data_IF_408432860134
#
_entry.id   IF_408432860134
#
_cell.length_a   1.000
_cell.length_b   1.000
_cell.length_c   1.000
_cell.angle_alpha   90.00
_cell.angle_beta   90.00
_cell.angle_gamma   90.00
#
_symmetry.space_group_name_H-M   'P 1'
#
loop_
_entity.id
_entity.type
_entity.pdbx_description
1 polymer ?
2 non-polymer ?
3 water ?
#
# COMPACT_ATOMS: atom_id res chain seq x y z
N UNK A 113 -6.53 -18.83 -0.21
CA UNK A 113 -6.62 -18.44 1.20
C UNK A 113 -6.41 -16.92 1.37
N UNK A 114 -7.07 -16.32 2.39
CA UNK A 114 -6.95 -14.88 2.63
C UNK A 114 -5.51 -14.50 2.97
N UNK A 115 -4.91 -15.10 4.03
CA UNK A 115 -3.55 -14.75 4.46
C UNK A 115 -2.48 -15.03 3.42
N UNK A 116 -2.66 -16.09 2.61
CA UNK A 116 -1.71 -16.46 1.55
C UNK A 116 -1.60 -15.32 0.53
N UNK A 117 -2.76 -14.84 0.05
CA UNK A 117 -2.88 -13.71 -0.86
C UNK A 117 -2.32 -12.42 -0.27
N UNK A 118 -2.63 -12.13 1.01
CA UNK A 118 -2.12 -10.92 1.68
C UNK A 118 -0.60 -10.87 1.74
N UNK A 119 0.05 -12.01 2.09
CA UNK A 119 1.52 -12.11 2.21
C UNK A 119 2.17 -11.94 0.82
N UNK A 120 1.61 -12.58 -0.22
CA UNK A 120 2.13 -12.41 -1.61
C UNK A 120 1.97 -10.96 -2.07
N UNK A 121 0.86 -10.33 -1.71
CA UNK A 121 0.65 -8.96 -2.08
C UNK A 121 1.54 -7.97 -1.31
N UNK A 122 1.78 -8.26 -0.03
CA UNK A 122 2.65 -7.43 0.81
C UNK A 122 4.08 -7.48 0.22
N UNK A 123 4.47 -8.64 -0.27
CA UNK A 123 5.80 -8.77 -0.88
C UNK A 123 5.82 -8.10 -2.29
N UNK A 124 4.93 -8.51 -3.21
CA UNK A 124 4.89 -7.98 -4.59
C UNK A 124 4.65 -6.46 -4.64
N UNK A 125 3.68 -6.02 -3.85
CA UNK A 125 3.23 -4.64 -3.84
C UNK A 125 3.98 -3.67 -2.95
N UNK A 126 4.87 -4.16 -2.10
CA UNK A 126 5.60 -3.27 -1.18
C UNK A 126 7.05 -3.66 -0.93
N UNK A 127 7.29 -4.81 -0.25
CA UNK A 127 8.65 -5.25 0.13
C UNK A 127 9.64 -5.37 -1.04
N UNK A 128 9.21 -6.00 -2.14
CA UNK A 128 9.98 -6.17 -3.39
C UNK A 128 10.43 -4.79 -3.96
N UNK A 129 9.64 -3.72 -3.69
CA UNK A 129 9.91 -2.37 -4.20
C UNK A 129 10.76 -1.49 -3.28
N UNK A 130 10.72 -1.73 -1.96
CA UNK A 130 11.51 -0.89 -1.02
C UNK A 130 12.80 -1.56 -0.53
N UNK A 131 12.80 -2.88 -0.32
CA UNK A 131 13.97 -3.57 0.29
C UNK A 131 15.26 -3.48 -0.55
N UNK A 132 15.25 -3.53 -1.93
CA UNK A 132 16.53 -3.39 -2.67
C UNK A 132 17.15 -2.00 -2.57
N UNK A 133 16.36 -0.98 -2.16
CA UNK A 133 16.79 0.40 -2.00
C UNK A 133 17.04 0.82 -0.54
N UNK A 134 16.65 -0.03 0.43
CA UNK A 134 16.75 0.29 1.85
C UNK A 134 18.18 0.51 2.39
N UNK A 135 19.14 -0.40 2.07
CA UNK A 135 20.53 -0.28 2.54
C UNK A 135 21.13 1.10 2.25
N UNK A 136 20.96 1.60 1.00
CA UNK A 136 21.49 2.91 0.56
C UNK A 136 20.88 4.06 1.33
N UNK A 137 19.56 3.96 1.71
CA UNK A 137 18.89 5.00 2.48
C UNK A 137 19.43 5.05 3.92
N UNK A 138 19.68 3.87 4.53
CA UNK A 138 20.24 3.77 5.89
C UNK A 138 21.70 4.31 5.94
N UNK A 139 22.50 3.94 4.93
CA UNK A 139 23.89 4.40 4.77
C UNK A 139 23.94 5.92 4.63
N UNK A 140 23.05 6.51 3.80
CA UNK A 140 22.92 7.96 3.56
C UNK A 140 22.58 8.66 4.88
N UNK A 141 21.62 8.10 5.66
CA UNK A 141 21.23 8.65 6.95
C UNK A 141 22.41 8.63 7.94
N UNK A 142 23.10 7.48 8.06
CA UNK A 142 24.23 7.29 8.97
C UNK A 142 25.43 8.19 8.67
N UNK A 143 25.64 8.51 7.38
CA UNK A 143 26.77 9.34 6.92
C UNK A 143 26.55 10.83 7.14
N UNK A 144 25.29 11.28 7.20
CA UNK A 144 24.99 12.66 7.53
C UNK A 144 25.19 12.84 9.06
N UNK A 145 24.75 11.84 9.84
CA UNK A 145 24.83 11.81 11.30
C UNK A 145 25.94 10.86 11.73
N UNK A 151 26.39 4.50 17.26
CA UNK A 151 25.32 5.47 17.07
C UNK A 151 24.51 5.23 15.81
N UNK A 152 25.10 4.47 14.86
CA UNK A 152 24.52 4.15 13.56
C UNK A 152 23.19 3.41 13.67
N UNK A 153 22.24 3.74 12.77
CA UNK A 153 20.94 3.05 12.62
C UNK A 153 21.30 1.69 12.04
N UNK A 154 20.77 0.62 12.61
CA UNK A 154 21.04 -0.71 12.10
C UNK A 154 20.42 -0.88 10.69
N UNK A 155 20.97 -1.81 9.92
CA UNK A 155 20.47 -2.12 8.61
C UNK A 155 19.17 -2.92 8.83
N UNK A 156 18.43 -3.19 7.76
CA UNK A 156 17.21 -4.02 7.75
C UNK A 156 15.96 -3.37 8.29
N UNK A 157 14.86 -3.63 7.61
CA UNK A 157 13.56 -3.17 8.04
C UNK A 157 13.06 -4.21 9.05
N UNK A 158 12.76 -3.76 10.26
CA UNK A 158 12.25 -4.63 11.30
C UNK A 158 10.72 -4.57 11.20
N UNK A 159 10.12 -5.69 10.78
CA UNK A 159 8.68 -5.83 10.53
C UNK A 159 7.97 -6.48 11.70
N UNK A 160 7.10 -5.70 12.36
CA UNK A 160 6.31 -6.18 13.49
C UNK A 160 5.13 -6.99 13.00
N UNK A 161 5.05 -8.22 13.54
CA UNK A 161 4.01 -9.18 13.18
C UNK A 161 3.20 -9.62 14.38
N UNK A 162 2.35 -8.72 14.95
CA UNK A 162 1.52 -9.14 16.10
C UNK A 162 0.45 -10.16 15.66
N UNK A 163 0.53 -11.38 16.22
CA UNK A 163 -0.42 -12.46 15.86
C UNK A 163 -1.87 -12.14 16.26
N UNK A 164 -2.07 -11.20 17.24
CA UNK A 164 -3.42 -10.76 17.63
C UNK A 164 -4.01 -9.77 16.61
N UNK A 165 -3.17 -9.35 15.62
CA UNK A 165 -3.53 -8.47 14.52
C UNK A 165 -3.83 -7.01 14.96
N UNK A 166 -3.39 -6.67 16.18
CA UNK A 166 -3.51 -5.33 16.74
C UNK A 166 -2.41 -4.48 16.14
N UNK A 167 -2.79 -3.53 15.29
CA UNK A 167 -1.83 -2.67 14.58
C UNK A 167 -2.06 -1.21 15.01
N UNK A 168 -1.38 -0.73 16.07
CA UNK A 168 -1.55 0.68 16.45
C UNK A 168 -0.76 1.60 15.52
N UNK A 169 -1.16 2.86 15.41
CA UNK A 169 -0.44 3.80 14.54
C UNK A 169 0.79 4.42 15.19
N UNK A 170 0.82 4.50 16.53
CA UNK A 170 1.93 5.07 17.28
C UNK A 170 2.63 3.99 18.10
N UNK A 171 3.93 3.81 17.86
CA UNK A 171 4.75 2.78 18.53
C UNK A 171 5.09 3.09 19.99
N UNK A 172 5.30 4.39 20.33
CA UNK A 172 5.60 4.81 21.72
C UNK A 172 4.41 4.52 22.66
N UNK A 173 3.20 4.35 22.08
CA UNK A 173 1.97 4.01 22.77
C UNK A 173 2.00 2.55 23.19
N UNK A 174 2.45 1.65 22.26
CA UNK A 174 2.58 0.21 22.50
C UNK A 174 3.65 -0.09 23.56
N UNK A 175 4.72 0.70 23.57
CA UNK A 175 5.83 0.59 24.52
C UNK A 175 6.58 1.93 24.62
N UNK A 176 6.62 2.56 25.84
CA UNK A 176 7.36 3.83 25.99
C UNK A 176 8.88 3.70 25.77
N UNK A 177 9.43 2.45 25.82
CA UNK A 177 10.84 2.17 25.54
C UNK A 177 11.16 2.15 24.03
N UNK A 178 10.14 2.40 23.18
CA UNK A 178 10.28 2.53 21.72
C UNK A 178 9.99 3.98 21.46
N UNK A 179 11.04 4.75 21.18
CA UNK A 179 10.94 6.19 20.99
C UNK A 179 11.31 6.60 19.58
N UNK A 180 10.43 7.42 18.95
CA UNK A 180 10.67 7.93 17.59
C UNK A 180 11.90 8.85 17.57
N UNK A 181 12.85 8.54 16.70
CA UNK A 181 14.06 9.33 16.56
C UNK A 181 13.96 10.25 15.33
N UNK A 182 13.74 9.67 14.13
CA UNK A 182 13.71 10.41 12.88
C UNK A 182 13.08 9.61 11.75
N UNK A 183 12.75 10.29 10.64
CA UNK A 183 12.25 9.63 9.44
C UNK A 183 13.50 9.42 8.57
N UNK A 184 13.60 8.25 7.94
CA UNK A 184 14.68 7.90 7.03
C UNK A 184 14.50 8.80 5.75
N UNK A 185 15.50 9.18 4.93
CA UNK A 185 15.17 9.97 3.73
C UNK A 185 14.16 9.18 2.85
N UNK A 186 13.08 9.81 2.39
CA UNK A 186 12.05 9.11 1.62
C UNK A 186 12.53 8.54 0.28
N UNK A 187 11.88 7.45 -0.14
CA UNK A 187 12.12 6.83 -1.44
C UNK A 187 10.94 7.26 -2.31
N UNK A 188 11.20 7.56 -3.61
CA UNK A 188 10.14 7.90 -4.57
C UNK A 188 10.28 7.01 -5.80
N UNK A 189 9.14 6.67 -6.44
CA UNK A 189 9.09 5.88 -7.66
C UNK A 189 7.76 6.05 -8.36
N UNK A 190 7.77 6.01 -9.69
CA UNK A 190 6.53 6.03 -10.46
C UNK A 190 5.92 4.67 -10.29
N UNK A 191 4.70 4.64 -9.76
CA UNK A 191 4.05 3.38 -9.44
C UNK A 191 2.60 3.38 -9.84
N UNK A 192 2.24 2.54 -10.82
CA UNK A 192 0.88 2.33 -11.30
C UNK A 192 0.11 3.62 -11.58
N UNK A 193 0.76 4.57 -12.25
CA UNK A 193 0.15 5.85 -12.59
C UNK A 193 0.33 6.91 -11.54
N UNK A 194 0.87 6.56 -10.37
CA UNK A 194 1.14 7.53 -9.31
C UNK A 194 2.58 7.99 -9.57
N UNK A 195 2.75 9.24 -10.03
CA UNK A 195 4.07 9.85 -10.26
C UNK A 195 4.71 10.08 -8.89
N UNK A 196 6.00 9.71 -8.72
CA UNK A 196 6.73 9.87 -7.45
C UNK A 196 5.95 9.38 -6.24
N UNK A 197 5.46 8.12 -6.30
CA UNK A 197 4.80 7.46 -5.17
C UNK A 197 5.86 7.46 -4.06
N UNK A 198 5.50 8.00 -2.89
CA UNK A 198 6.44 8.14 -1.76
C UNK A 198 6.39 6.96 -0.79
N UNK A 199 7.57 6.42 -0.48
CA UNK A 199 7.77 5.39 0.53
C UNK A 199 8.54 6.02 1.68
N UNK A 200 7.84 6.26 2.78
CA UNK A 200 8.46 6.82 3.97
C UNK A 200 8.59 5.75 5.06
N UNK A 201 9.73 5.75 5.78
CA UNK A 201 9.98 4.81 6.88
C UNK A 201 10.58 5.55 8.08
N UNK A 202 10.25 5.07 9.29
CA UNK A 202 10.64 5.68 10.56
C UNK A 202 11.69 4.91 11.35
N UNK A 203 12.64 5.67 11.93
CA UNK A 203 13.74 5.19 12.77
C UNK A 203 13.31 5.35 14.22
N UNK A 204 13.56 4.32 15.02
CA UNK A 204 13.24 4.27 16.43
C UNK A 204 14.44 3.92 17.27
N UNK A 205 14.49 4.50 18.50
CA UNK A 205 15.49 4.17 19.50
C UNK A 205 14.82 3.15 20.42
N UNK A 206 15.55 2.13 20.84
CA UNK A 206 15.05 1.13 21.76
C UNK A 206 15.78 1.34 23.06
N UNK A 207 15.03 1.59 24.13
CA UNK A 207 15.57 1.85 25.46
C UNK A 207 15.48 0.62 26.34
N UNK A 208 16.48 0.46 27.21
CA UNK A 208 16.53 -0.63 28.17
C UNK A 208 17.12 -0.03 29.46
N UNK A 209 16.30 0.04 30.53
CA UNK A 209 16.64 0.61 31.85
C UNK A 209 17.22 2.05 31.72
N UNK A 210 16.54 2.87 30.94
CA UNK A 210 16.91 4.27 30.68
C UNK A 210 18.09 4.48 29.72
N UNK A 211 18.63 3.40 29.15
CA UNK A 211 19.77 3.52 28.20
C UNK A 211 19.38 3.12 26.77
N UNK A 212 19.89 3.83 25.76
CA UNK A 212 19.62 3.41 24.38
C UNK A 212 20.40 2.14 24.10
N UNK A 213 19.68 1.05 23.76
CA UNK A 213 20.22 -0.28 23.51
C UNK A 213 20.24 -0.65 22.02
N UNK A 214 19.53 0.11 21.20
CA UNK A 214 19.47 -0.10 19.76
C UNK A 214 18.75 0.99 19.01
N UNK A 215 18.98 1.06 17.69
CA UNK A 215 18.39 2.01 16.76
C UNK A 215 18.06 1.28 15.46
N UNK A 216 16.78 1.29 15.05
CA UNK A 216 16.37 0.57 13.84
C UNK A 216 15.16 1.18 13.11
N UNK A 217 14.98 0.78 11.85
CA UNK A 217 13.85 1.15 11.00
C UNK A 217 12.78 0.10 11.38
N UNK A 218 11.61 0.59 11.80
CA UNK A 218 10.58 -0.27 12.35
C UNK A 218 9.17 0.14 11.91
N UNK A 219 8.35 -0.88 11.64
CA UNK A 219 6.91 -0.73 11.30
C UNK A 219 6.15 -2.05 11.42
N UNK A 220 4.82 -1.96 11.48
CA UNK A 220 3.95 -3.12 11.46
C UNK A 220 3.64 -3.51 10.02
N UNK A 221 3.44 -4.81 9.77
CA UNK A 221 2.94 -5.33 8.48
C UNK A 221 1.43 -4.99 8.48
N UNK A 222 1.05 -3.93 7.77
CA UNK A 222 -0.33 -3.42 7.69
C UNK A 222 -1.39 -4.48 7.23
N UNK A 223 -1.09 -5.53 6.41
CA UNK A 223 -2.15 -6.53 6.07
C UNK A 223 -2.72 -7.29 7.28
N UNK A 224 -1.97 -7.35 8.41
CA UNK A 224 -2.48 -7.95 9.64
C UNK A 224 -3.71 -7.16 10.15
N UNK A 225 -3.75 -5.82 9.94
CA UNK A 225 -4.93 -5.01 10.31
C UNK A 225 -6.11 -5.36 9.40
N UNK A 226 -5.84 -5.83 8.16
CA UNK A 226 -6.93 -6.25 7.29
C UNK A 226 -7.61 -7.48 7.90
N UNK A 227 -6.81 -8.44 8.43
CA UNK A 227 -7.37 -9.64 9.08
C UNK A 227 -8.22 -9.22 10.30
N UNK A 228 -7.73 -8.27 11.09
CA UNK A 228 -8.47 -7.74 12.25
C UNK A 228 -9.82 -7.15 11.77
N UNK A 229 -9.78 -6.23 10.78
CA UNK A 229 -10.99 -5.58 10.27
C UNK A 229 -11.97 -6.59 9.65
N UNK A 230 -11.46 -7.58 8.89
CA UNK A 230 -12.33 -8.61 8.32
C UNK A 230 -13.07 -9.44 9.39
N UNK A 231 -12.38 -9.72 10.54
CA UNK A 231 -13.01 -10.45 11.65
C UNK A 231 -14.07 -9.58 12.36
N UNK A 232 -14.04 -8.24 12.16
CA UNK A 232 -15.01 -7.32 12.76
C UNK A 232 -16.26 -7.11 11.89
N UNK A 233 -16.12 -7.14 10.55
CA UNK A 233 -17.21 -6.85 9.60
C UNK A 233 -17.94 -8.06 9.09
N UNK A 234 -19.25 -8.16 9.35
CA UNK A 234 -20.08 -9.29 8.93
C UNK A 234 -19.96 -9.59 7.47
N UNK A 235 -19.92 -8.58 6.60
CA UNK A 235 -19.83 -8.77 5.14
C UNK A 235 -18.53 -9.42 4.66
N UNK A 236 -17.47 -9.42 5.50
CA UNK A 236 -16.22 -10.05 5.11
C UNK A 236 -16.25 -11.57 5.15
N UNK A 237 -17.23 -12.17 5.85
CA UNK A 237 -17.40 -13.62 5.99
C UNK A 237 -16.16 -14.27 6.58
N UNK A 238 -15.58 -13.62 7.59
CA UNK A 238 -14.32 -14.05 8.19
C UNK A 238 -14.49 -14.03 9.69
N UNK A 239 -14.38 -15.20 10.33
CA UNK A 239 -14.59 -15.27 11.77
C UNK A 239 -13.36 -14.95 12.58
N UNK A 240 -13.63 -14.40 13.77
CA UNK A 240 -12.63 -14.08 14.80
C UNK A 240 -11.95 -15.37 15.23
N UNK A 241 -12.68 -16.52 15.20
CA UNK A 241 -12.12 -17.82 15.57
C UNK A 241 -11.04 -18.30 14.62
N UNK A 242 -11.03 -17.81 13.37
CA UNK A 242 -10.05 -18.16 12.32
C UNK A 242 -8.90 -17.17 12.18
N UNK A 243 -8.97 -16.04 12.91
CA UNK A 243 -8.00 -14.98 12.74
C UNK A 243 -6.56 -15.36 13.13
N UNK A 244 -6.35 -16.01 14.31
CA UNK A 244 -5.01 -16.41 14.75
C UNK A 244 -4.30 -17.34 13.74
N UNK A 245 -5.02 -18.34 13.22
CA UNK A 245 -4.49 -19.27 12.21
C UNK A 245 -4.10 -18.50 10.93
N UNK A 246 -4.94 -17.52 10.52
CA UNK A 246 -4.67 -16.66 9.36
C UNK A 246 -3.44 -15.76 9.59
N UNK A 247 -3.30 -15.17 10.80
CA UNK A 247 -2.12 -14.34 11.11
C UNK A 247 -0.83 -15.18 11.04
N UNK A 248 -0.86 -16.43 11.58
CA UNK A 248 0.30 -17.33 11.54
C UNK A 248 0.64 -17.72 10.09
N UNK A 249 -0.38 -18.00 9.27
CA UNK A 249 -0.21 -18.34 7.86
C UNK A 249 0.36 -17.14 7.08
N UNK A 250 -0.08 -15.90 7.40
CA UNK A 250 0.47 -14.70 6.79
C UNK A 250 1.99 -14.65 7.04
N UNK A 251 2.40 -14.86 8.31
CA UNK A 251 3.82 -14.84 8.72
C UNK A 251 4.64 -15.95 8.04
N UNK A 252 4.09 -17.18 8.03
CA UNK A 252 4.76 -18.32 7.41
C UNK A 252 4.93 -18.15 5.90
N UNK A 253 3.89 -17.62 5.20
CA UNK A 253 3.94 -17.38 3.75
C UNK A 253 5.01 -16.33 3.46
N UNK A 254 5.04 -15.25 4.26
CA UNK A 254 6.04 -14.20 4.11
C UNK A 254 7.47 -14.73 4.29
N UNK A 255 7.70 -15.61 5.28
CA UNK A 255 8.99 -16.26 5.54
C UNK A 255 9.41 -17.12 4.33
N UNK A 256 8.49 -17.95 3.79
CA UNK A 256 8.73 -18.79 2.61
C UNK A 256 9.08 -17.96 1.37
N UNK A 257 8.35 -16.83 1.12
CA UNK A 257 8.61 -15.95 -0.03
C UNK A 257 10.03 -15.37 0.08
N UNK A 258 10.34 -14.77 1.25
CA UNK A 258 11.63 -14.14 1.50
C UNK A 258 12.81 -15.08 1.39
N UNK A 259 12.61 -16.36 1.70
CA UNK A 259 13.63 -17.41 1.60
C UNK A 259 14.06 -17.62 0.12
N UNK A 260 13.25 -17.17 -0.85
CA UNK A 260 13.52 -17.24 -2.30
C UNK A 260 13.90 -15.89 -2.92
N UNK A 261 13.93 -14.80 -2.11
CA UNK A 261 14.28 -13.44 -2.53
C UNK A 261 15.47 -12.96 -1.63
N UNK A 262 16.74 -13.33 -1.96
CA UNK A 262 17.89 -13.01 -1.06
C UNK A 262 18.07 -11.54 -0.68
N UNK A 263 18.00 -10.68 -1.70
CA UNK A 263 18.11 -9.21 -1.59
C UNK A 263 16.98 -8.59 -0.72
N UNK A 264 15.86 -9.31 -0.57
CA UNK A 264 14.78 -8.84 0.29
C UNK A 264 14.94 -9.43 1.69
N UNK A 265 15.29 -10.74 1.76
CA UNK A 265 15.52 -11.49 3.00
C UNK A 265 16.61 -10.83 3.89
N UNK A 266 17.77 -10.48 3.31
CA UNK A 266 18.86 -9.86 4.09
C UNK A 266 18.59 -8.39 4.44
N UNK A 267 17.53 -7.81 3.88
CA UNK A 267 17.18 -6.43 4.13
C UNK A 267 16.02 -6.26 5.09
N UNK A 268 15.55 -7.35 5.68
CA UNK A 268 14.46 -7.26 6.64
C UNK A 268 14.52 -8.38 7.67
N UNK A 269 13.81 -8.19 8.78
CA UNK A 269 13.69 -9.14 9.87
C UNK A 269 12.24 -9.23 10.29
N UNK A 270 11.72 -10.45 10.35
CA UNK A 270 10.32 -10.72 10.73
C UNK A 270 10.19 -10.91 12.25
N UNK A 271 9.45 -10.03 12.91
CA UNK A 271 9.25 -10.08 14.37
C UNK A 271 7.81 -10.51 14.67
N UNK A 272 7.58 -11.82 14.70
CA UNK A 272 6.27 -12.41 15.03
C UNK A 272 6.19 -12.64 16.55
N UNK A 273 5.05 -12.28 17.15
CA UNK A 273 4.84 -12.44 18.60
C UNK A 273 3.38 -12.53 18.97
N UNK A 274 3.11 -13.15 20.13
CA UNK A 274 1.82 -13.25 20.77
C UNK A 274 1.99 -12.68 22.19
N UNK A 275 1.09 -11.80 22.63
CA UNK A 275 1.16 -11.19 23.96
C UNK A 275 0.51 -12.10 25.00
N UNK A 282 4.03 -7.65 28.89
CA UNK A 282 4.76 -7.82 27.63
C UNK A 282 5.60 -6.59 27.26
N UNK A 283 6.85 -6.81 26.83
CA UNK A 283 7.72 -5.73 26.40
C UNK A 283 8.03 -5.85 24.91
N UNK A 284 7.43 -4.96 24.10
CA UNK A 284 7.67 -4.95 22.65
C UNK A 284 9.13 -4.58 22.35
N UNK A 285 9.70 -3.62 23.10
CA UNK A 285 11.12 -3.22 22.93
C UNK A 285 12.06 -4.39 23.17
N UNK A 286 11.78 -5.25 24.19
CA UNK A 286 12.59 -6.44 24.48
C UNK A 286 12.47 -7.47 23.36
N UNK A 287 11.27 -7.53 22.73
CA UNK A 287 11.02 -8.43 21.60
C UNK A 287 11.89 -7.98 20.42
N UNK A 288 11.91 -6.66 20.12
CA UNK A 288 12.72 -6.10 19.04
C UNK A 288 14.22 -6.26 19.35
N UNK A 289 14.65 -5.92 20.59
CA UNK A 289 16.05 -6.00 21.01
C UNK A 289 16.64 -7.42 20.89
N UNK A 290 15.83 -8.44 21.19
CA UNK A 290 16.23 -9.84 21.08
C UNK A 290 16.61 -10.18 19.65
N UNK A 291 15.85 -9.68 18.66
CA UNK A 291 16.15 -9.87 17.24
C UNK A 291 17.38 -9.07 16.80
N UNK A 292 17.48 -7.79 17.22
CA UNK A 292 18.59 -6.89 16.90
C UNK A 292 19.96 -7.40 17.41
N UNK A 293 19.98 -8.03 18.62
CA UNK A 293 21.17 -8.59 19.26
C UNK A 293 21.65 -9.94 18.67
N UNK A 294 20.92 -10.51 17.70
CA UNK A 294 21.28 -11.75 17.03
C UNK A 294 22.26 -11.52 15.89
N UNK A 295 22.43 -10.25 15.50
CA UNK A 295 23.36 -9.84 14.44
C UNK A 295 24.61 -9.22 15.05
N UNK B 113 -10.62 -16.80 -0.22
CA UNK B 113 -10.15 -16.59 -1.58
C UNK B 113 -9.10 -15.48 -1.65
N UNK B 114 -8.19 -15.58 -2.67
CA UNK B 114 -7.13 -14.59 -2.83
C UNK B 114 -7.71 -13.21 -3.15
N UNK B 115 -8.51 -13.08 -4.23
CA UNK B 115 -9.06 -11.77 -4.64
C UNK B 115 -9.96 -11.15 -3.59
N UNK B 116 -10.71 -11.97 -2.82
CA UNK B 116 -11.61 -11.50 -1.76
C UNK B 116 -10.80 -10.74 -0.69
N UNK B 117 -9.73 -11.36 -0.21
CA UNK B 117 -8.79 -10.77 0.74
C UNK B 117 -8.08 -9.53 0.20
N UNK B 118 -7.65 -9.57 -1.08
CA UNK B 118 -6.98 -8.41 -1.70
C UNK B 118 -7.89 -7.17 -1.78
N UNK B 119 -9.18 -7.36 -2.14
CA UNK B 119 -10.15 -6.27 -2.22
C UNK B 119 -10.42 -5.68 -0.83
N UNK B 120 -10.61 -6.53 0.18
CA UNK B 120 -10.81 -6.06 1.58
C UNK B 120 -9.59 -5.31 2.07
N UNK B 121 -8.40 -5.79 1.72
CA UNK B 121 -7.17 -5.14 2.14
C UNK B 121 -6.93 -3.82 1.41
N UNK B 122 -7.26 -3.75 0.10
CA UNK B 122 -7.15 -2.53 -0.68
C UNK B 122 -8.08 -1.47 -0.07
N UNK B 123 -9.25 -1.90 0.38
CA UNK B 123 -10.15 -0.95 1.02
C UNK B 123 -9.63 -0.54 2.43
N UNK B 124 -9.48 -1.51 3.33
CA UNK B 124 -9.03 -1.30 4.73
C UNK B 124 -7.68 -0.59 4.84
N UNK B 125 -6.72 -1.02 4.03
CA UNK B 125 -5.35 -0.52 4.05
C UNK B 125 -5.02 0.70 3.21
N UNK B 126 -5.94 1.13 2.36
CA UNK B 126 -5.68 2.26 1.48
C UNK B 126 -6.88 3.18 1.24
N UNK B 127 -7.94 2.69 0.53
CA UNK B 127 -9.10 3.49 0.17
C UNK B 127 -9.81 4.17 1.36
N UNK B 128 -10.07 3.40 2.44
CA UNK B 128 -10.69 3.86 3.70
C UNK B 128 -9.89 5.05 4.30
N UNK B 129 -8.56 5.10 4.06
CA UNK B 129 -7.67 6.10 4.61
C UNK B 129 -7.48 7.35 3.74
N UNK B 130 -7.63 7.23 2.40
CA UNK B 130 -7.42 8.37 1.53
C UNK B 130 -8.70 9.01 1.01
N UNK B 131 -9.77 8.22 0.76
CA UNK B 131 -10.99 8.73 0.15
C UNK B 131 -11.72 9.78 1.01
N UNK B 132 -11.78 9.70 2.37
CA UNK B 132 -12.45 10.79 3.14
C UNK B 132 -11.71 12.14 3.12
N UNK B 133 -10.44 12.13 2.73
CA UNK B 133 -9.60 13.32 2.65
C UNK B 133 -9.38 13.82 1.19
N UNK B 134 -9.81 13.04 0.19
CA UNK B 134 -9.61 13.35 -1.22
C UNK B 134 -10.30 14.65 -1.69
N UNK B 135 -11.60 14.85 -1.38
CA UNK B 135 -12.34 16.05 -1.81
C UNK B 135 -11.62 17.35 -1.47
N UNK B 136 -11.12 17.48 -0.22
CA UNK B 136 -10.41 18.67 0.25
C UNK B 136 -9.11 18.91 -0.49
N UNK B 137 -8.40 17.82 -0.89
CA UNK B 137 -7.15 17.92 -1.64
C UNK B 137 -7.42 18.42 -3.07
N UNK B 138 -8.48 17.88 -3.72
CA UNK B 138 -8.87 18.31 -5.08
C UNK B 138 -9.29 19.80 -5.07
N UNK B 139 -10.14 20.22 -4.10
CA UNK B 139 -10.61 21.61 -3.91
C UNK B 139 -9.44 22.57 -3.72
N UNK B 140 -8.44 22.19 -2.89
CA UNK B 140 -7.21 22.93 -2.61
C UNK B 140 -6.42 23.12 -3.89
N UNK B 141 -6.30 22.04 -4.71
CA UNK B 141 -5.60 22.11 -5.98
C UNK B 141 -6.30 23.08 -6.95
N UNK B 142 -7.62 22.95 -7.10
CA UNK B 142 -8.42 23.80 -8.00
C UNK B 142 -8.36 25.30 -7.65
N UNK B 143 -8.26 25.61 -6.34
CA UNK B 143 -8.22 26.98 -5.82
C UNK B 143 -6.84 27.64 -5.83
N UNK B 144 -5.75 26.86 -5.59
CA UNK B 144 -4.39 27.40 -5.42
C UNK B 144 -3.27 26.89 -6.33
N UNK B 145 -3.43 25.69 -6.93
CA UNK B 145 -2.34 25.13 -7.73
C UNK B 145 -2.71 24.91 -9.19
N UNK B 146 -4.00 24.75 -9.47
CA UNK B 146 -4.47 24.59 -10.85
C UNK B 146 -4.21 25.87 -11.61
N UNK B 147 -3.77 25.72 -12.87
CA UNK B 147 -3.58 26.82 -13.79
C UNK B 147 -4.94 27.56 -13.79
N UNK B 148 -4.89 28.87 -13.51
CA UNK B 148 -6.00 29.82 -13.39
C UNK B 148 -6.98 29.80 -14.59
N UNK B 149 -6.47 29.49 -15.77
CA UNK B 149 -7.22 29.47 -17.03
C UNK B 149 -7.84 28.14 -17.38
N UNK B 150 -7.40 27.08 -16.68
CA UNK B 150 -7.82 25.70 -16.92
C UNK B 150 -9.12 25.34 -16.26
N UNK B 151 -9.70 24.25 -16.75
CA UNK B 151 -10.89 23.67 -16.17
C UNK B 151 -10.49 22.95 -14.90
N UNK B 152 -11.40 22.93 -13.94
CA UNK B 152 -11.25 22.28 -12.64
C UNK B 152 -11.01 20.78 -12.79
N UNK B 153 -10.16 20.24 -11.91
CA UNK B 153 -9.90 18.80 -11.81
C UNK B 153 -11.22 18.22 -11.28
N UNK B 154 -11.71 17.12 -11.87
CA UNK B 154 -12.93 16.49 -11.38
C UNK B 154 -12.72 15.88 -10.00
N UNK B 155 -13.81 15.70 -9.26
CA UNK B 155 -13.76 15.05 -7.96
C UNK B 155 -13.59 13.53 -8.25
N UNK B 156 -13.35 12.73 -7.21
CA UNK B 156 -13.27 11.26 -7.25
C UNK B 156 -11.98 10.70 -7.79
N UNK B 157 -11.52 9.64 -7.14
CA UNK B 157 -10.36 8.90 -7.58
C UNK B 157 -10.86 7.91 -8.62
N UNK B 158 -10.30 7.99 -9.83
CA UNK B 158 -10.65 7.09 -10.91
C UNK B 158 -9.66 5.91 -10.83
N UNK B 159 -10.20 4.73 -10.48
CA UNK B 159 -9.44 3.51 -10.24
C UNK B 159 -9.49 2.57 -11.45
N UNK B 160 -8.33 2.37 -12.08
CA UNK B 160 -8.21 1.50 -13.24
C UNK B 160 -8.15 0.07 -12.82
N UNK B 161 -9.07 -0.73 -13.38
CA UNK B 161 -9.21 -2.14 -13.08
C UNK B 161 -9.06 -3.01 -14.33
N UNK B 162 -7.82 -3.11 -14.90
CA UNK B 162 -7.62 -3.98 -16.05
C UNK B 162 -7.76 -5.46 -15.66
N UNK B 163 -8.77 -6.12 -16.24
CA UNK B 163 -9.09 -7.51 -16.01
C UNK B 163 -7.98 -8.49 -16.43
N UNK B 164 -7.05 -8.05 -17.32
CA UNK B 164 -5.86 -8.82 -17.74
C UNK B 164 -4.74 -8.73 -16.67
N UNK B 165 -4.94 -7.86 -15.65
CA UNK B 165 -4.03 -7.66 -14.51
C UNK B 165 -2.69 -7.01 -14.90
N UNK B 166 -2.66 -6.38 -16.09
CA UNK B 166 -1.51 -5.66 -16.62
C UNK B 166 -1.50 -4.29 -15.97
N UNK B 167 -0.53 -4.04 -15.10
CA UNK B 167 -0.45 -2.79 -14.36
C UNK B 167 0.85 -2.06 -14.73
N UNK B 168 0.83 -1.17 -15.76
CA UNK B 168 2.08 -0.43 -16.09
C UNK B 168 2.29 0.71 -15.11
N UNK B 169 3.54 1.17 -14.96
CA UNK B 169 3.80 2.28 -14.04
C UNK B 169 3.54 3.66 -14.62
N UNK B 170 3.62 3.80 -15.96
CA UNK B 170 3.41 5.05 -16.68
C UNK B 170 2.14 4.97 -17.52
N UNK B 171 1.21 5.89 -17.27
CA UNK B 171 -0.08 5.93 -17.96
C UNK B 171 -0.03 6.44 -19.41
N UNK B 172 0.88 7.40 -19.71
CA UNK B 172 1.06 7.93 -21.08
C UNK B 172 1.57 6.84 -22.04
N UNK B 173 2.17 5.76 -21.48
CA UNK B 173 2.66 4.59 -22.19
C UNK B 173 1.48 3.73 -22.65
N UNK B 174 0.48 3.53 -21.76
CA UNK B 174 -0.73 2.74 -22.04
C UNK B 174 -1.60 3.42 -23.09
N UNK B 175 -1.63 4.77 -23.07
CA UNK B 175 -2.38 5.61 -24.00
C UNK B 175 -1.76 7.02 -24.06
N UNK B 176 -1.27 7.46 -25.26
CA UNK B 176 -0.72 8.83 -25.38
C UNK B 176 -1.75 9.95 -25.14
N UNK B 177 -3.07 9.62 -25.22
CA UNK B 177 -4.16 10.56 -24.94
C UNK B 177 -4.40 10.77 -23.43
N UNK B 178 -3.59 10.10 -22.57
CA UNK B 178 -3.61 10.24 -21.12
C UNK B 178 -2.29 10.91 -20.81
N UNK B 179 -2.35 12.21 -20.50
CA UNK B 179 -1.16 13.02 -20.27
C UNK B 179 -1.09 13.53 -18.84
N UNK B 180 0.09 13.32 -18.19
CA UNK B 180 0.32 13.78 -16.82
C UNK B 180 0.28 15.30 -16.74
N UNK B 181 -0.56 15.83 -15.86
CA UNK B 181 -0.69 17.26 -15.65
C UNK B 181 0.09 17.70 -14.39
N UNK B 182 -0.29 17.17 -13.21
CA UNK B 182 0.31 17.54 -11.91
C UNK B 182 0.05 16.49 -10.83
N UNK B 183 0.83 16.56 -9.75
CA UNK B 183 0.60 15.73 -8.57
C UNK B 183 -0.33 16.55 -7.69
N UNK B 184 -1.32 15.91 -7.10
CA UNK B 184 -2.26 16.52 -6.16
C UNK B 184 -1.44 16.86 -4.86
N UNK B 185 -1.78 17.88 -4.02
CA UNK B 185 -0.97 18.06 -2.79
C UNK B 185 -1.00 16.75 -1.96
N UNK B 186 0.15 16.30 -1.45
CA UNK B 186 0.23 15.03 -0.72
C UNK B 186 -0.58 15.00 0.58
N UNK B 187 -1.04 13.81 0.94
CA UNK B 187 -1.70 13.56 2.22
C UNK B 187 -0.64 12.87 3.10
N UNK B 188 -0.59 13.22 4.39
CA UNK B 188 0.31 12.56 5.35
C UNK B 188 -0.51 12.09 6.56
N UNK B 189 -0.10 10.94 7.14
CA UNK B 189 -0.73 10.36 8.32
C UNK B 189 0.19 9.39 9.01
N UNK B 190 0.13 9.32 10.34
CA UNK B 190 0.89 8.33 11.10
C UNK B 190 0.20 7.01 10.86
N UNK B 191 0.94 6.06 10.29
CA UNK B 191 0.33 4.78 9.92
C UNK B 191 1.24 3.61 10.29
N UNK B 192 0.77 2.77 11.24
CA UNK B 192 1.44 1.55 11.69
C UNK B 192 2.92 1.75 12.03
N UNK B 193 3.23 2.86 12.73
CA UNK B 193 4.59 3.17 13.12
C UNK B 193 5.38 3.96 12.09
N UNK B 194 4.78 4.20 10.92
CA UNK B 194 5.40 5.06 9.91
C UNK B 194 4.88 6.46 10.21
N UNK B 195 5.77 7.35 10.73
CA UNK B 195 5.41 8.75 11.01
C UNK B 195 5.23 9.47 9.67
N UNK B 196 4.15 10.25 9.52
CA UNK B 196 3.85 10.98 8.29
C UNK B 196 3.98 10.11 7.01
N UNK B 197 3.31 8.95 7.02
CA UNK B 197 3.23 8.06 5.86
C UNK B 197 2.60 8.95 4.75
N UNK B 198 3.27 9.03 3.60
CA UNK B 198 2.83 9.89 2.51
C UNK B 198 1.95 9.17 1.48
N UNK B 199 0.81 9.77 1.15
CA UNK B 199 -0.11 9.32 0.11
C UNK B 199 -0.07 10.35 -0.99
N UNK B 200 0.52 9.97 -2.13
CA UNK B 200 0.58 10.86 -3.28
C UNK B 200 -0.32 10.34 -4.40
N UNK B 201 -0.99 11.26 -5.12
CA UNK B 201 -1.89 10.91 -6.25
C UNK B 201 -1.66 11.87 -7.40
N UNK B 202 -1.83 11.37 -8.63
CA UNK B 202 -1.55 12.11 -9.86
C UNK B 202 -2.79 12.49 -10.67
N UNK B 203 -2.76 13.73 -11.21
CA UNK B 203 -3.81 14.32 -12.04
C UNK B 203 -3.40 14.14 -13.49
N UNK B 204 -4.36 13.74 -14.32
CA UNK B 204 -4.17 13.50 -15.75
C UNK B 204 -5.18 14.26 -16.58
N UNK B 205 -4.74 14.68 -17.77
CA UNK B 205 -5.59 15.31 -18.78
C UNK B 205 -5.96 14.19 -19.75
N UNK B 206 -7.21 14.15 -20.19
CA UNK B 206 -7.67 13.16 -21.16
C UNK B 206 -7.94 13.87 -22.48
N UNK B 207 -7.10 13.59 -23.47
CA UNK B 207 -7.15 14.17 -24.80
C UNK B 207 -8.06 13.39 -25.72
N UNK B 208 -8.85 14.12 -26.51
CA UNK B 208 -9.76 13.61 -27.53
C UNK B 208 -9.61 14.54 -28.74
N UNK B 209 -9.09 13.98 -29.86
CA UNK B 209 -8.82 14.70 -31.13
C UNK B 209 -7.90 15.91 -30.90
N UNK B 210 -6.84 15.68 -30.12
CA UNK B 210 -5.82 16.66 -29.75
C UNK B 210 -6.20 17.65 -28.67
N UNK B 211 -7.46 17.62 -28.18
CA UNK B 211 -7.95 18.57 -27.18
C UNK B 211 -8.34 17.99 -25.82
N UNK B 212 -8.28 18.83 -24.76
CA UNK B 212 -8.66 18.51 -23.38
C UNK B 212 -10.15 18.20 -23.28
N UNK B 213 -10.47 16.94 -23.02
CA UNK B 213 -11.86 16.51 -22.85
C UNK B 213 -12.20 16.25 -21.38
N UNK B 214 -11.18 16.11 -20.53
CA UNK B 214 -11.38 15.88 -19.10
C UNK B 214 -10.09 15.93 -18.30
N UNK B 215 -10.22 16.13 -16.98
CA UNK B 215 -9.11 16.22 -16.04
C UNK B 215 -9.51 15.45 -14.76
N UNK B 216 -8.72 14.43 -14.39
CA UNK B 216 -9.06 13.62 -13.21
C UNK B 216 -7.84 13.00 -12.50
N UNK B 217 -8.07 12.60 -11.24
CA UNK B 217 -7.10 11.87 -10.40
C UNK B 217 -7.25 10.40 -10.85
N UNK B 218 -6.15 9.80 -11.28
CA UNK B 218 -6.18 8.48 -11.87
C UNK B 218 -5.00 7.59 -11.44
N UNK B 219 -5.30 6.30 -11.23
CA UNK B 219 -4.31 5.25 -10.89
C UNK B 219 -4.89 3.84 -11.05
N UNK B 220 -4.00 2.84 -11.14
CA UNK B 220 -4.38 1.43 -11.17
C UNK B 220 -4.52 0.91 -9.74
N UNK B 221 -5.43 -0.07 -9.54
CA UNK B 221 -5.55 -0.81 -8.28
C UNK B 221 -4.38 -1.80 -8.29
N UNK B 222 -3.32 -1.47 -7.56
CA UNK B 222 -2.06 -2.26 -7.49
C UNK B 222 -2.24 -3.78 -7.08
N UNK B 223 -3.28 -4.20 -6.28
CA UNK B 223 -3.43 -5.65 -6.01
C UNK B 223 -3.64 -6.51 -7.25
N UNK B 224 -4.11 -5.95 -8.39
CA UNK B 224 -4.26 -6.70 -9.65
C UNK B 224 -2.90 -7.16 -10.15
N UNK B 225 -1.83 -6.38 -9.87
CA UNK B 225 -0.48 -6.82 -10.25
C UNK B 225 -0.06 -8.00 -9.38
N UNK B 226 -0.59 -8.10 -8.12
CA UNK B 226 -0.28 -9.25 -7.27
C UNK B 226 -0.85 -10.53 -7.92
N UNK B 227 -2.09 -10.47 -8.45
CA UNK B 227 -2.70 -11.61 -9.16
C UNK B 227 -1.83 -12.00 -10.36
N UNK B 228 -1.37 -11.01 -11.14
CA UNK B 228 -0.49 -11.26 -12.29
C UNK B 228 0.77 -12.00 -11.83
N UNK B 229 1.49 -11.44 -10.82
CA UNK B 229 2.73 -12.02 -10.32
C UNK B 229 2.52 -13.43 -9.73
N UNK B 230 1.43 -13.63 -8.97
CA UNK B 230 1.11 -14.94 -8.41
C UNK B 230 0.90 -16.03 -9.49
N UNK B 231 0.24 -15.66 -10.58
CA UNK B 231 -0.04 -16.54 -11.71
C UNK B 231 1.27 -16.97 -12.41
N UNK B 232 2.38 -16.22 -12.20
CA UNK B 232 3.70 -16.48 -12.79
C UNK B 232 4.61 -17.32 -11.88
N UNK B 233 4.55 -17.10 -10.56
CA UNK B 233 5.41 -17.79 -9.60
C UNK B 233 4.86 -19.11 -9.17
N UNK B 234 5.63 -20.20 -9.42
CA UNK B 234 5.22 -21.56 -9.05
C UNK B 234 4.87 -21.71 -7.59
N UNK B 235 5.63 -21.04 -6.69
CA UNK B 235 5.38 -21.15 -5.24
C UNK B 235 4.07 -20.52 -4.78
N UNK B 236 3.45 -19.68 -5.62
CA UNK B 236 2.20 -19.02 -5.24
C UNK B 236 0.99 -19.95 -5.31
N UNK B 237 1.12 -21.10 -5.99
CA UNK B 237 0.03 -22.06 -6.14
C UNK B 237 -1.20 -21.43 -6.79
N UNK B 238 -0.96 -20.61 -7.79
CA UNK B 238 -1.99 -19.87 -8.47
C UNK B 238 -1.78 -20.14 -9.96
N UNK B 239 -2.74 -20.85 -10.59
CA UNK B 239 -2.64 -21.19 -12.02
C UNK B 239 -2.80 -19.95 -12.90
N UNK B 240 -2.06 -19.87 -14.04
CA UNK B 240 -2.16 -18.77 -15.00
C UNK B 240 -3.59 -18.48 -15.42
N UNK B 241 -4.36 -19.56 -15.70
CA UNK B 241 -5.73 -19.49 -16.20
C UNK B 241 -6.74 -19.03 -15.14
N UNK B 242 -6.31 -18.85 -13.87
CA UNK B 242 -7.18 -18.38 -12.78
C UNK B 242 -7.26 -16.87 -12.67
N UNK B 243 -6.39 -16.14 -13.39
CA UNK B 243 -6.23 -14.68 -13.36
C UNK B 243 -7.49 -13.85 -13.63
N UNK B 244 -8.20 -14.16 -14.73
CA UNK B 244 -9.38 -13.43 -15.11
C UNK B 244 -10.51 -13.55 -14.08
N UNK B 245 -10.79 -14.77 -13.60
CA UNK B 245 -11.84 -15.00 -12.60
C UNK B 245 -11.51 -14.29 -11.27
N UNK B 246 -10.22 -14.31 -10.87
CA UNK B 246 -9.76 -13.60 -9.66
C UNK B 246 -9.84 -12.07 -9.83
N UNK B 247 -9.48 -11.53 -11.03
CA UNK B 247 -9.58 -10.09 -11.30
C UNK B 247 -11.07 -9.64 -11.23
N UNK B 248 -12.01 -10.46 -11.78
CA UNK B 248 -13.45 -10.13 -11.74
C UNK B 248 -13.95 -10.16 -10.29
N UNK B 249 -13.52 -11.15 -9.50
CA UNK B 249 -13.88 -11.28 -8.09
C UNK B 249 -13.32 -10.11 -7.26
N UNK B 250 -12.08 -9.65 -7.57
CA UNK B 250 -11.48 -8.48 -6.93
C UNK B 250 -12.40 -7.27 -7.16
N UNK B 251 -12.83 -7.04 -8.44
CA UNK B 251 -13.68 -5.92 -8.81
C UNK B 251 -15.05 -6.00 -8.14
N UNK B 252 -15.68 -7.18 -8.15
CA UNK B 252 -17.00 -7.39 -7.55
C UNK B 252 -16.97 -7.18 -6.02
N UNK B 253 -15.92 -7.69 -5.34
CA UNK B 253 -15.75 -7.53 -3.88
C UNK B 253 -15.58 -6.06 -3.57
N UNK B 254 -14.73 -5.35 -4.33
CA UNK B 254 -14.52 -3.93 -4.14
C UNK B 254 -15.82 -3.12 -4.31
N UNK B 255 -16.63 -3.45 -5.33
CA UNK B 255 -17.93 -2.81 -5.57
C UNK B 255 -18.88 -3.07 -4.36
N UNK B 256 -18.90 -4.31 -3.84
CA UNK B 256 -19.72 -4.71 -2.69
C UNK B 256 -19.33 -3.96 -1.42
N UNK B 257 -18.03 -3.80 -1.17
CA UNK B 257 -17.53 -3.08 0.03
C UNK B 257 -17.90 -1.59 -0.05
N UNK B 258 -17.64 -0.97 -1.22
CA UNK B 258 -17.93 0.45 -1.45
C UNK B 258 -19.41 0.79 -1.34
N UNK B 259 -20.28 -0.16 -1.68
CA UNK B 259 -21.74 0.01 -1.58
C UNK B 259 -22.19 0.20 -0.11
N UNK B 260 -21.33 -0.19 0.88
CA UNK B 260 -21.55 -0.03 2.32
C UNK B 260 -20.76 1.13 2.94
N UNK B 261 -19.99 1.86 2.14
CA UNK B 261 -19.19 2.99 2.57
C UNK B 261 -19.48 4.24 1.67
N UNK B 262 -20.62 4.98 1.89
CA UNK B 262 -20.94 6.14 1.01
C UNK B 262 -19.87 7.24 0.87
N UNK B 263 -19.13 7.61 1.95
CA UNK B 263 -18.04 8.60 1.84
C UNK B 263 -16.84 8.02 1.02
N UNK B 264 -16.78 6.70 0.83
CA UNK B 264 -15.74 6.14 -0.02
C UNK B 264 -16.30 5.95 -1.44
N UNK B 265 -17.53 5.41 -1.54
CA UNK B 265 -18.23 5.20 -2.81
C UNK B 265 -18.38 6.49 -3.66
N UNK B 266 -18.79 7.61 -3.03
CA UNK B 266 -18.95 8.87 -3.77
C UNK B 266 -17.61 9.58 -4.06
N UNK B 267 -16.51 9.06 -3.50
CA UNK B 267 -15.20 9.64 -3.71
C UNK B 267 -14.35 8.84 -4.69
N UNK B 268 -14.92 7.83 -5.31
CA UNK B 268 -14.16 7.07 -6.30
C UNK B 268 -15.07 6.46 -7.37
N UNK B 269 -14.46 6.04 -8.48
CA UNK B 269 -15.13 5.41 -9.59
C UNK B 269 -14.31 4.23 -10.04
N UNK B 270 -14.95 3.05 -10.15
CA UNK B 270 -14.29 1.82 -10.58
C UNK B 270 -14.36 1.65 -12.11
N UNK B 271 -13.19 1.62 -12.75
CA UNK B 271 -13.10 1.48 -14.20
C UNK B 271 -12.56 0.10 -14.56
N UNK B 272 -13.46 -0.88 -14.66
CA UNK B 272 -13.13 -2.26 -15.01
C UNK B 272 -13.23 -2.44 -16.53
N UNK B 273 -12.24 -3.11 -17.13
CA UNK B 273 -12.24 -3.30 -18.59
C UNK B 273 -11.40 -4.51 -19.03
N UNK B 274 -11.74 -5.03 -20.20
CA UNK B 274 -11.05 -6.09 -20.91
C UNK B 274 -10.72 -5.53 -22.31
N UNK B 275 -9.48 -5.72 -22.76
CA UNK B 275 -9.02 -5.23 -24.06
C UNK B 275 -9.39 -6.21 -25.18
N UNK B 282 -7.66 -0.58 -28.74
CA UNK B 282 -8.32 -0.17 -27.49
C UNK B 282 -7.87 1.21 -27.04
N UNK B 283 -8.83 2.05 -26.61
CA UNK B 283 -8.52 3.38 -26.12
C UNK B 283 -8.83 3.49 -24.61
N UNK B 284 -7.79 3.53 -23.78
CA UNK B 284 -7.94 3.65 -22.33
C UNK B 284 -8.54 5.02 -21.98
N UNK B 285 -8.12 6.09 -22.68
CA UNK B 285 -8.65 7.45 -22.48
C UNK B 285 -10.16 7.50 -22.74
N UNK B 286 -10.65 6.79 -23.80
CA UNK B 286 -12.09 6.71 -24.11
C UNK B 286 -12.84 5.95 -23.05
N UNK B 287 -12.19 4.93 -22.45
CA UNK B 287 -12.76 4.15 -21.36
C UNK B 287 -12.96 5.07 -20.14
N UNK B 288 -11.93 5.87 -19.79
CA UNK B 288 -11.99 6.83 -18.67
C UNK B 288 -13.02 7.94 -18.96
N UNK B 289 -12.98 8.53 -20.19
CA UNK B 289 -13.90 9.61 -20.59
C UNK B 289 -15.38 9.20 -20.52
N UNK B 290 -15.70 7.95 -20.85
CA UNK B 290 -17.08 7.43 -20.78
C UNK B 290 -17.61 7.47 -19.34
N UNK B 291 -16.74 7.13 -18.36
CA UNK B 291 -17.08 7.19 -16.94
C UNK B 291 -17.16 8.65 -16.45
N UNK B 292 -16.19 9.51 -16.85
CA UNK B 292 -16.16 10.93 -16.47
C UNK B 292 -17.43 11.67 -16.92
N UNK B 293 -17.85 11.45 -18.18
CA UNK B 293 -19.02 12.08 -18.81
C UNK B 293 -20.37 11.67 -18.20
N UNK B 294 -20.38 10.73 -17.23
CA UNK B 294 -21.60 10.29 -16.54
C UNK B 294 -21.89 11.20 -15.34
X LIG C 1 0.40 0.22 -4.07
X LIG C 1 0.69 1.40 -4.14
X LIG C 1 1.92 1.83 -4.17
X LIG C 1 -0.33 2.49 -4.18
X LIG C 1 -1.55 2.21 -3.33
X LIG C 1 -1.23 2.05 -1.87
X LIG C 1 -0.55 2.88 -1.27
X LIG C 1 -1.76 0.86 -1.19
X LIG C 1 -2.57 -0.36 -2.15
X LIG C 1 -1.66 0.49 0.12
X LIG C 1 -2.21 -0.81 0.43
X LIG C 1 -2.75 -1.38 -0.74
X LIG C 1 -3.31 -2.66 -0.74
X LIG C 1 -2.25 -1.56 1.61
X LIG C 1 -2.78 -2.84 1.62
X LIG C 1 -2.86 -3.65 2.71
X LIG C 1 -2.24 -3.18 3.91
X LIG C 1 -3.31 -3.39 0.43
X LIG C 1 -3.87 -4.64 0.57
X LIG C 1 -3.58 -5.65 -0.41
X LIG C 1 -2.84 -6.75 0.30
X LIG C 1 -1.46 -6.36 0.76
X LIG C 1 -0.73 -5.98 -0.41
X LIG C 1 -0.17 -4.72 -0.43
X LIG C 1 -0.13 -4.01 -1.62
X LIG C 1 -0.65 -4.67 -2.69
X LIG C 1 -0.60 -4.04 -3.96
X LIG C 1 0.43 -2.74 -1.66
X LIG C 1 0.97 -2.20 -0.51
X LIG C 1 0.97 -2.89 0.72
X LIG C 1 0.39 -4.17 0.71
X LIG C 1 0.39 -4.88 1.86
X LIG C 1 1.69 -0.62 -0.33
X LIG C 1 1.98 -0.89 1.37
X LIG C 1 1.56 -2.11 1.77
X LIG C 1 2.63 0.17 2.13
X LIG C 1 2.94 1.23 1.62
X LIG C 1 2.93 -0.10 3.58
X LIG C 1 2.42 0.99 4.50
X LIG C 1 0.94 1.19 4.38
X LIG C 1 0.41 2.27 4.28
X LIG C 1 0.27 0.08 4.38
X LIG C 1 -0.62 2.69 -5.21
X LIG C 1 0.15 3.40 -3.85
X LIG C 1 -2.23 3.05 -3.44
X LIG C 1 -2.10 1.36 -3.73
X LIG C 1 -1.21 1.09 0.91
X LIG C 1 -3.74 -3.07 -1.64
X LIG C 1 -1.86 -1.09 2.51
X LIG C 1 -2.54 -3.96 4.62
X LIG C 1 -2.63 -2.24 4.27
X LIG C 1 -1.16 -3.16 3.81
X LIG C 1 -4.48 -6.00 -0.89
X LIG C 1 -3.01 -5.10 -1.15
X LIG C 1 -3.40 -7.11 1.17
X LIG C 1 -2.77 -7.62 -0.34
X LIG C 1 -0.87 -7.19 1.15
X LIG C 1 -1.47 -5.59 1.54
X LIG C 1 -0.96 -4.75 -4.69
X LIG C 1 0.38 -3.67 -4.28
X LIG C 1 -1.28 -3.19 -3.87
X LIG C 1 0.44 -2.16 -2.59
X LIG C 1 1.66 -2.50 2.78
X LIG C 1 2.49 -1.06 3.83
X LIG C 1 4.00 -0.21 3.76
X LIG C 1 2.89 1.94 4.23
X LIG C 1 2.74 0.83 5.52
X LIG D 1 0.22 0.23 4.22
X LIG D 1 0.92 1.17 4.52
X LIG D 1 0.45 2.36 4.69
X LIG D 1 2.39 1.06 4.71
X LIG D 1 3.05 0.03 3.80
X LIG D 1 2.67 0.22 2.35
X LIG D 1 2.84 1.29 1.78
X LIG D 1 2.08 -0.92 1.66
X LIG D 1 1.72 -2.37 2.57
X LIG D 1 1.70 -1.01 0.37
X LIG D 1 1.08 -2.27 0.03
X LIG D 1 1.02 -3.12 1.16
X LIG D 1 0.43 -4.37 1.10
X LIG D 1 0.53 -2.72 -1.17
X LIG D 1 -0.08 -3.97 -1.23
X LIG D 1 -0.69 -4.48 -2.35
X LIG D 1 -0.82 -3.61 -3.46
X LIG D 1 -0.13 -4.80 -0.10
X LIG D 1 -0.76 -6.00 -0.28
X LIG D 1 -1.89 -6.30 0.55
X LIG D 1 -3.13 -6.42 -0.32
X LIG D 1 -3.58 -5.14 -0.96
X LIG D 1 -4.03 -4.26 0.08
X LIG D 1 -3.33 -3.07 0.21
X LIG D 1 -2.83 -2.70 1.46
X LIG D 1 -3.03 -3.60 2.47
X LIG D 1 -2.51 -3.28 3.75
X LIG D 1 -2.19 -1.48 1.61
X LIG D 1 -2.04 -0.65 0.52
X LIG D 1 -2.52 -0.99 -0.76
X LIG D 1 -3.16 -2.22 -0.88
X LIG D 1 -3.62 -2.59 -2.08
X LIG D 1 -1.21 0.88 0.50
X LIG D 1 -1.51 1.07 -1.22
X LIG D 1 -2.20 0.02 -1.72
X LIG D 1 -1.00 2.26 -1.90
X LIG D 1 -0.36 3.11 -1.28
X LIG D 1 -1.32 2.42 -3.36
X LIG D 1 -0.08 2.42 -4.23
X LIG D 1 0.82 1.25 -3.98
X LIG D 1 2.01 1.37 -3.80
X LIG D 1 0.22 0.09 -3.98
X LIG D 1 2.63 0.84 5.75
X LIG D 1 2.83 2.05 4.53
X LIG D 1 4.13 0.13 3.89
X LIG D 1 2.83 -0.98 4.15
X LIG D 1 1.84 -0.25 -0.38
X LIG D 1 0.40 -5.01 1.98
X LIG D 1 0.59 -2.08 -2.04
X LIG D 1 -1.63 -4.07 -4.02
X LIG D 1 0.06 -3.60 -4.11
X LIG D 1 -1.10 -2.60 -3.16
X LIG D 1 -1.72 -7.20 1.15
X LIG D 1 -1.88 -5.46 1.24
X LIG D 1 -3.01 -7.18 -1.09
X LIG D 1 -3.94 -6.81 0.29
X LIG D 1 -4.49 -5.25 -1.55
X LIG D 1 -2.82 -4.71 -1.62
X LIG D 1 -2.86 -4.05 4.45
X LIG D 1 -2.76 -2.30 4.16
X LIG D 1 -1.43 -3.33 3.63
X LIG D 1 -1.82 -1.16 2.59
X LIG D 1 -2.50 -0.07 -2.76
X LIG D 1 -1.99 1.61 -3.63
X LIG D 1 -1.87 3.34 -3.56
X LIG D 1 0.49 3.32 -4.02
X LIG D 1 -0.35 2.53 -5.28
#
# INVERSE_FOLDING_TARGET
>A
MAHHHHHHGSDSEVNQEAKPEVKPEVKPETHINLKVSDGSSEIFFKIKKTTPLRRLMEAFAKRQGKEMDSLTFLYDGIEIQADQTPEDLDMEDNDIIEAHREQIGGENLYFQSVAHGLAWSYYIGYLRLILPELQARIRTYNQHYNNLLRGAVSQRLYILLPLDCGVPDNLSMADPNIRFLDKLPQQTADRAGIKDRVYSNSIYELLENGQRAGTCVLEYATPLQTLFAMSQYSQAGFSREDRLEQAKLFCQTLEDILADAPESQNNCRLIAYQEPADDSSFSLSQEVLRHLRQEEKEEV
>B
MAHHHHHHGSDSEVNQEAKPEVKPEVKPETHINLKVSDGSSEIFFKIKKTTPLRRLMEAFAKRQGKEMDSLTFLYDGIEIQADQTPEDLDMEDNDIIEAHREQIGGENLYFQSVAHGLAWSYYIGYLRLILPELQARIRTYNQHYNNLLRGAVSQRLYILLPLDCGVPDNLSMADPNIRFLDKLPQQTADRAGIKDRVYSNSIYELLENGQRAGTCVLEYATPLQTLFAMSQYSQAGFSREDRLEQAKLFCQTLEDILADAPESQNNCRLIAYQEPADDSSFSLSQEVLRHLRQEEKEEV
>C hetero
1 QB7 O7 C23 O8 C22 C21 C20 O6 C19 S1 C24 C25 C18 C17 C26 C27 O9 C28 C O C1 C2 C3 O1 C4 C15 O5 C16 C14 C13 C6 C5 F S C8 C7 C9 O2 C10 C11 C12 O3 O4 H19 H20 H18 H17 H22 H16 H23 H25 H26 H24 H H1 H2 H3 H5 H4 H15 H14 H13 H12 H6 H7 H8 H9 H10
>D hetero
1 QB7 O7 C23 O8 C22 C21 C20 O6 C19 S1 C24 C25 C18 C17 C26 C27 O9 C28 C O C1 C2 C3 O1 C4 C15 O5 C16 C14 C13 C6 C5 F S C8 C7 C9 O2 C10 C11 C12 O3 O4 H19 H20 H18 H17 H22 H16 H23 H25 H26 H24 H H1 H2 H3 H5 H4 H15 H14 H13 H12 H6 H7 H8 H9 H10
#
